data_IF_703493450274
#
_entry.id   IF_703493450274
#
_cell.length_a   1.000
_cell.length_b   1.000
_cell.length_c   1.000
_cell.angle_alpha   90.00
_cell.angle_beta   90.00
_cell.angle_gamma   90.00
#
_symmetry.space_group_name_H-M   'P 1'
#
loop_
_entity.id
_entity.type
_entity.pdbx_description
1 polymer ?
#
# COMPACT_ATOMS: atom_id res chain seq x y z
N UNK A 1 1.39 -11.40 14.94
CA UNK A 1 0.95 -11.51 13.26
C UNK A 1 1.08 -9.89 13.62
N UNK A 2 1.92 -9.23 12.89
CA UNK A 2 2.07 -7.80 12.67
C UNK A 2 0.75 -7.42 11.91
N UNK A 3 -0.20 -6.63 12.36
CA UNK A 3 -0.81 -5.82 11.30
C UNK A 3 0.03 -4.97 9.68
N UNK A 4 -0.37 -5.50 8.97
CA UNK A 4 0.01 -5.17 7.54
C UNK A 4 -0.27 -3.60 7.78
N UNK A 5 -0.14 -2.49 7.73
CA UNK A 5 -0.27 -1.17 7.89
C UNK A 5 -1.04 -1.58 6.44
N UNK A 6 -1.97 -0.48 6.64
CA UNK A 6 -2.80 -0.46 4.98
C UNK A 6 -2.39 0.69 4.52
N UNK A 7 -2.49 0.62 3.28
CA UNK A 7 -2.27 1.47 2.73
C UNK A 7 -3.27 2.69 2.47
N UNK A 8 -3.11 3.86 1.88
CA UNK A 8 -4.04 5.35 1.97
C UNK A 8 -5.51 4.87 1.17
N UNK A 9 -5.09 4.01 0.31
CA UNK A 9 -6.01 3.67 -0.74
C UNK A 9 -7.49 2.95 0.43
N UNK A 10 -6.82 1.72 0.70
CA UNK A 10 -7.35 1.07 1.77
C UNK A 10 -7.89 2.29 2.99
N UNK A 11 -7.34 2.88 3.23
CA UNK A 11 -7.68 3.04 4.47
C UNK A 11 -8.96 4.23 3.91
N UNK A 12 -9.05 5.34 2.93
CA UNK A 12 -9.66 5.73 1.95
C UNK A 12 -11.65 5.01 1.76
N UNK A 13 -11.11 3.20 1.02
CA UNK A 13 -12.19 2.92 1.11
C UNK A 13 -12.74 2.62 2.27
N UNK A 14 -12.50 2.23 3.39
CA UNK A 14 -12.68 1.95 4.60
C UNK A 14 -13.46 2.62 5.46
N UNK A 15 -12.81 3.79 4.53
CA UNK A 15 -14.15 5.45 5.42
C UNK A 15 -15.05 5.53 4.51
N UNK A 16 -15.20 5.20 3.03
CA UNK A 16 -16.12 4.93 2.39
C UNK A 16 -17.10 4.13 2.58
N UNK A 17 -16.88 3.20 2.89
CA UNK A 17 -17.50 2.12 3.41
C UNK A 17 -18.16 2.45 4.53
N UNK A 18 -17.59 3.28 5.97
CA UNK A 18 -18.45 3.41 6.94
C UNK A 18 -19.42 4.85 6.52
N UNK A 19 -19.43 5.60 5.48
CA UNK A 19 -19.96 6.13 5.14
C UNK A 19 -21.67 5.91 4.13
N UNK A 20 -21.64 4.15 3.60
CA UNK A 20 -22.38 3.96 3.40
C UNK A 20 -22.17 3.48 1.61
N UNK A 21 -21.04 3.88 0.91
CA UNK A 21 -20.74 3.74 -0.19
C UNK A 21 -19.70 2.18 -0.57
N UNK A 22 -19.43 2.01 -1.48
CA UNK A 22 -18.98 0.70 -2.02
C UNK A 22 -17.61 0.06 -1.26
N UNK A 23 -18.15 -1.31 -0.91
CA UNK A 23 -17.47 -1.99 -0.42
C UNK A 23 -16.02 -2.87 -0.81
N UNK A 24 -15.06 -2.80 -0.80
CA UNK A 24 -13.51 -3.23 -1.19
C UNK A 24 -14.21 -4.66 -1.82
N UNK A 25 -13.52 -4.79 -3.11
CA UNK A 25 -13.44 -5.92 -3.95
C UNK A 25 -13.05 -7.13 -3.03
N UNK A 26 -13.73 -8.18 -3.47
CA UNK A 26 -12.91 -9.62 -2.52
C UNK A 26 -11.91 -10.00 -3.76
N UNK A 27 -10.95 -10.16 -2.52
CA UNK A 27 -9.39 -10.40 -3.62
C UNK A 27 -9.36 -12.04 -3.55
N UNK A 28 -8.90 -12.80 -4.73
CA UNK A 28 -8.52 -13.63 -4.68
C UNK A 28 -7.10 -14.25 -4.07
N UNK A 29 -7.01 -15.16 -3.56
CA UNK A 29 -5.81 -15.93 -2.39
C UNK A 29 -4.36 -15.22 -3.46
N UNK A 30 -4.46 -15.20 -4.78
CA UNK A 30 -3.15 -15.06 -5.38
C UNK A 30 -2.99 -13.61 -5.44
N UNK A 31 -4.18 -12.73 -5.78
CA UNK A 31 -4.21 -11.25 -5.22
C UNK A 31 -3.86 -10.68 -3.95
N UNK A 32 -4.01 -11.21 -3.07
CA UNK A 32 -3.75 -11.25 -1.41
C UNK A 32 -2.22 -11.40 -1.10
N UNK A 33 -1.69 -12.26 -2.12
CA UNK A 33 -0.10 -12.47 -2.03
C UNK A 33 0.95 -11.95 -3.02
N UNK A 34 -0.29 -11.33 -3.76
CA UNK A 34 0.76 -10.24 -4.33
C UNK A 34 0.69 -9.30 -3.89
N UNK A 35 -0.23 -8.05 -3.14
CA UNK A 35 -0.39 -7.29 -2.44
C UNK A 35 0.34 -7.71 -0.97
N UNK A 36 0.60 -8.91 -0.01
CA UNK A 36 1.71 -8.96 0.59
C UNK A 36 3.04 -9.02 0.13
N UNK A 37 3.44 -9.48 -1.09
CA UNK A 37 4.81 -9.42 -2.15
C UNK A 37 5.47 -7.99 -1.96
N UNK A 38 3.97 -7.36 -2.51
CA UNK A 38 4.18 -5.88 -2.56
C UNK A 38 4.71 -4.97 -1.25
N UNK A 39 4.20 -5.46 -0.37
CA UNK A 39 4.21 -4.86 0.86
C UNK A 39 5.43 -5.19 1.41
N UNK A 40 6.21 -6.44 1.57
CA UNK A 40 7.44 -6.66 1.99
C UNK A 40 8.57 -6.01 0.98
N UNK A 41 8.26 -6.05 -0.01
CA UNK A 41 9.39 -5.12 -1.02
C UNK A 41 9.01 -3.82 -0.63
N UNK A 42 8.41 -2.99 -0.47
CA UNK A 42 8.40 -1.57 0.00
C UNK A 42 8.96 -1.38 1.05
N UNK A 43 8.60 -2.22 2.31
CA UNK A 43 9.36 -1.95 3.51
C UNK A 43 10.92 -2.57 3.11
N UNK A 44 11.33 -2.93 2.71
CA UNK A 44 12.92 -3.35 2.92
C UNK A 44 13.14 -2.09 1.81
N UNK A 45 12.84 -1.33 1.17
CA UNK A 45 12.97 -0.09 0.50
C UNK A 45 12.77 1.08 1.51
N UNK A 46 11.71 0.86 2.09
CA UNK A 46 11.34 2.53 3.09
C UNK A 46 12.83 2.23 4.16
N UNK A 47 13.09 0.53 4.77
CA UNK A 47 14.06 0.69 5.45
C UNK A 47 15.61 0.95 5.02
N UNK A 48 16.16 0.65 3.57
CA UNK A 48 17.00 1.17 2.91
C UNK A 48 17.39 2.36 2.74
N UNK A 49 16.34 3.35 2.46
CA UNK A 49 16.33 5.03 2.81
C UNK A 49 16.59 5.52 4.13
N UNK A 50 16.07 5.09 5.09
CA UNK A 50 16.01 5.23 6.45
C UNK A 50 17.17 4.96 7.32
N UNK A 51 18.29 4.01 6.37
CA UNK A 51 19.82 4.05 6.42
C UNK A 51 20.62 5.09 5.68
N UNK A 52 19.99 4.78 4.44
CA UNK A 52 21.34 5.81 3.58
C UNK A 52 20.86 6.97 3.47
N UNK A 53 19.84 7.41 3.73
CA UNK A 53 19.46 9.09 3.42
C UNK A 53 20.02 9.72 4.59
N UNK A 54 21.05 10.09 5.15
CA UNK A 54 21.36 10.89 5.97
C UNK A 54 20.51 12.25 6.24
N UNK A 55 20.55 13.12 5.25
CA UNK A 55 19.55 14.38 4.69
C UNK A 55 17.98 14.41 5.18
N UNK A 56 17.65 15.02 6.54
CA UNK A 56 16.00 14.79 6.58
C UNK A 56 15.15 14.95 5.97
N UNK A 57 15.34 15.94 4.95
CA UNK A 57 14.35 16.37 4.27
C UNK A 57 14.30 15.60 2.90
N UNK A 58 15.82 15.28 2.33
CA UNK A 58 15.61 14.07 1.45
C UNK A 58 14.92 12.98 2.07
N UNK A 59 15.09 12.35 3.03
CA UNK A 59 14.87 11.14 3.34
C UNK A 59 13.25 11.12 3.59
N UNK A 60 12.32 12.22 3.61
CA UNK A 60 10.88 12.17 3.91
C UNK A 60 10.54 12.43 2.64
N UNK A 61 10.90 12.87 1.71
CA UNK A 61 10.93 13.09 0.07
C UNK A 61 10.71 11.16 -0.23
N UNK A 62 11.67 10.87 -0.43
CA UNK A 62 11.95 9.43 -0.54
C UNK A 62 11.23 8.77 -0.28
N UNK A 63 10.86 8.50 1.05
CA UNK A 63 9.48 7.62 1.89
C UNK A 63 8.90 8.31 0.83
N UNK A 64 7.85 9.55 1.03
CA UNK A 64 6.27 9.90 0.55
C UNK A 64 6.77 9.38 -0.84
N UNK A 65 7.66 9.22 -1.81
CA UNK A 65 7.55 8.96 -3.04
C UNK A 65 7.19 7.38 -3.14
N UNK A 66 7.79 6.69 -2.32
CA UNK A 66 7.78 5.07 -2.16
C UNK A 66 6.53 4.28 -1.94
N UNK A 67 6.03 5.49 -0.30
CA UNK A 67 4.84 5.29 -0.03
C UNK A 67 4.02 5.51 -1.15
N UNK A 68 3.84 6.31 -1.72
CA UNK A 68 2.68 6.68 -2.88
C UNK A 68 2.80 5.58 -4.27
N UNK A 69 4.28 4.96 -4.55
CA UNK A 69 4.47 4.01 -5.58
C UNK A 69 3.69 2.90 -4.99
N UNK A 70 4.12 2.57 -3.85
CA UNK A 70 3.41 1.15 -3.12
C UNK A 70 1.71 1.28 -3.31
N UNK A 71 1.16 2.25 -2.78
CA UNK A 71 -0.11 2.85 -3.08
C UNK A 71 -0.71 2.55 -3.82
N UNK A 72 0.06 2.78 -5.25
CA UNK A 72 -0.55 2.93 -6.75
C UNK A 72 -0.53 1.13 -6.98
N UNK A 73 0.51 0.53 -6.57
CA UNK A 73 0.75 -0.76 -6.87
C UNK A 73 -0.20 -1.65 -6.15
N UNK A 74 -0.86 -1.41 -4.82
CA UNK A 74 -1.75 -1.94 -4.09
C UNK A 74 -3.13 -1.67 -4.65
N UNK A 75 -3.65 -0.37 -5.13
CA UNK A 75 -4.75 0.04 -6.03
C UNK A 75 -4.93 -0.91 -7.41
N UNK A 76 -3.84 -0.91 -7.99
CA UNK A 76 -3.98 -1.38 -8.83
C UNK A 76 -3.96 -3.03 -9.02
N UNK A 77 -3.87 -3.41 -8.13
CA UNK A 77 -4.28 -5.11 -7.55
C UNK A 77 -5.91 -5.33 -7.18
N UNK A 78 -6.54 -4.19 -6.40
CA UNK A 78 -7.96 -4.12 -5.98
C UNK A 78 -8.80 -3.64 -7.51
N UNK A 79 -7.96 -2.61 -8.53
CA UNK A 79 -9.04 -2.72 -9.45
C UNK A 79 -8.52 -3.75 -10.94
N UNK A 80 -7.87 -4.33 -10.63
CA UNK A 80 -7.76 -5.84 -10.94
C UNK A 80 -9.41 -6.81 -11.35
N UNK A 81 -9.22 -6.97 -9.28
CA UNK A 81 -10.18 -7.33 -8.48
C UNK A 81 -11.79 -7.18 -9.09
N UNK A 82 -11.72 -5.77 -8.85
CA UNK A 82 -13.28 -4.87 -8.97
C UNK A 82 -13.56 -5.40 -10.54
N UNK A 83 -12.85 -5.63 -11.87
CA UNK A 83 -13.20 -5.60 -13.39
C UNK A 83 -12.99 -7.49 -13.28
N UNK A 84 -13.01 -8.36 -12.47
CA UNK A 84 -12.99 -9.82 -12.21
C UNK A 84 -14.31 -10.21 -12.31
#
# INVERSE_FOLDING_TARGET
>A
MAGELKSAWELAMEKAKKMGEDDLPSLSPDQKKEIAEVRKVYEAKFAEVEIMVQDKEKRELDLDRLKRERDRKIEAIYAKAKKS
#
